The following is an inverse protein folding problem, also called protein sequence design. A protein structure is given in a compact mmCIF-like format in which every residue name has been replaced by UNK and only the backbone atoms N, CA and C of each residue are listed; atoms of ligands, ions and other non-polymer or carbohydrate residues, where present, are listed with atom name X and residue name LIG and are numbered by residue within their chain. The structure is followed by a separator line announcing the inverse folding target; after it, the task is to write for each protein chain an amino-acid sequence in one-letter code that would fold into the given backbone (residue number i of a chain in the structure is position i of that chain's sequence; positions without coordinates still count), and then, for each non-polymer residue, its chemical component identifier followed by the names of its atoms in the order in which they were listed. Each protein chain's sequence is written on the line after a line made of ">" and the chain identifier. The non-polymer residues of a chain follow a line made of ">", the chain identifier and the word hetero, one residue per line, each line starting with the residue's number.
data_IF_400196563991
#
_entry.id   IF_400196563991
#
_cell.length_a   1.000
_cell.length_b   1.000
_cell.length_c   1.000
_cell.angle_alpha   90.00
_cell.angle_beta   90.00
_cell.angle_gamma   90.00
#
_symmetry.space_group_name_H-M   'P 1'
#
loop_
_entity.id
_entity.type
_entity.pdbx_description
1 polymer ?
#
# COMPACT_ATOMS: atom_id res chain seq x y z
N UNK A 1 -1.68 5.39 10.33
CA UNK A 1 -1.32 4.00 9.63
C UNK A 1 -2.24 3.63 8.63
N UNK A 2 -1.95 3.39 7.41
CA UNK A 2 -3.27 2.56 6.58
C UNK A 2 -3.27 1.15 7.32
N UNK A 3 -4.45 0.59 7.48
CA UNK A 3 -4.91 -0.84 7.44
C UNK A 3 -5.18 -1.38 6.52
N UNK A 4 -4.96 -3.00 6.45
CA UNK A 4 -5.03 -3.91 5.06
C UNK A 4 -5.97 -4.83 5.24
N UNK A 5 -7.17 -4.95 5.14
CA UNK A 5 -8.25 -5.88 5.40
C UNK A 5 -8.60 -6.47 4.38
N UNK A 6 -8.82 -8.06 4.39
CA UNK A 6 -9.05 -8.90 3.60
C UNK A 6 -10.80 -9.40 3.96
N UNK A 7 -11.42 -9.19 3.03
CA UNK A 7 -12.82 -9.31 2.79
C UNK A 7 -13.04 -10.88 1.97
N UNK A 8 -12.66 -11.16 1.15
CA UNK A 8 -13.18 -12.20 0.56
C UNK A 8 -12.02 -12.87 -0.04
N UNK A 9 -11.89 -14.30 0.03
CA UNK A 9 -10.84 -15.07 -1.08
C UNK A 9 -11.06 -15.95 -2.24
N UNK A 10 -10.24 -16.08 -3.01
CA UNK A 10 -11.25 -17.21 -4.16
C UNK A 10 -9.94 -17.96 -4.09
N UNK A 11 -8.98 -17.21 -4.46
CA UNK A 11 -7.31 -18.66 -4.33
C UNK A 11 -6.74 -18.20 -3.18
N UNK A 12 -6.89 -18.82 -2.46
CA UNK A 12 -6.00 -18.53 -0.77
C UNK A 12 -4.62 -19.05 -0.70
N UNK A 13 -4.26 -20.22 -1.28
CA UNK A 13 -2.76 -20.12 -1.90
C UNK A 13 -1.93 -18.95 -2.34
N UNK A 14 -2.40 -18.73 -3.51
CA UNK A 14 -2.00 -16.97 -4.14
C UNK A 14 -2.10 -16.25 -3.21
N UNK A 15 -3.20 -15.96 -2.64
CA UNK A 15 -3.22 -14.96 -1.96
C UNK A 15 -2.50 -14.25 -0.59
N UNK A 16 -2.00 -16.14 -0.28
CA UNK A 16 -1.53 -15.86 0.96
C UNK A 16 0.15 -16.07 0.55
N UNK A 17 0.67 -16.05 -0.13
CA UNK A 17 2.06 -15.85 -1.12
C UNK A 17 2.26 -14.69 -1.00
N UNK A 18 1.19 -14.24 -1.92
CA UNK A 18 1.49 -11.99 -2.25
C UNK A 18 1.63 -11.88 -0.93
N UNK A 19 0.65 -11.86 -0.12
CA UNK A 19 0.87 -11.09 1.23
C UNK A 19 2.32 -11.37 2.16
N UNK A 20 2.41 -12.71 2.29
CA UNK A 20 3.83 -13.25 2.65
C UNK A 20 5.32 -12.12 2.23
N UNK A 21 5.34 -12.08 0.67
CA UNK A 21 6.10 -11.53 0.07
C UNK A 21 6.30 -9.93 0.17
N UNK A 22 4.74 -9.82 0.54
CA UNK A 22 5.15 -8.04 1.15
C UNK A 22 5.40 -8.10 2.44
N UNK A 23 4.54 -8.54 3.19
CA UNK A 23 4.78 -8.16 4.99
C UNK A 23 6.04 -9.04 5.36
N UNK A 24 6.29 -10.22 5.06
CA UNK A 24 7.30 -11.24 5.63
C UNK A 24 6.25 -11.69 6.98
N UNK A 25 5.56 -11.46 6.66
CA UNK A 25 4.66 -12.22 8.23
C UNK A 25 4.21 -14.03 8.37
N UNK A 26 4.68 -14.67 9.26
CA UNK A 26 4.23 -15.66 9.25
C UNK A 26 2.79 -16.12 8.53
N UNK A 27 2.43 -17.46 8.10
CA UNK A 27 1.25 -17.50 7.64
C UNK A 27 0.29 -17.79 8.43
N UNK A 28 0.44 -18.59 9.73
CA UNK A 28 0.04 -18.73 11.13
C UNK A 28 -1.00 -17.51 11.25
N UNK A 29 -0.01 -16.54 11.36
CA UNK A 29 -0.39 -14.68 11.79
C UNK A 29 -1.38 -14.06 10.92
N UNK A 30 -0.90 -14.22 9.70
CA UNK A 30 -1.78 -13.81 8.25
C UNK A 30 -3.44 -14.67 8.54
N UNK A 31 -3.37 -15.47 8.70
CA UNK A 31 -4.81 -16.62 8.52
C UNK A 31 -5.74 -16.15 10.16
N UNK A 32 -4.74 -15.79 11.25
CA UNK A 32 -5.37 -15.23 12.19
C UNK A 32 -6.05 -13.79 11.79
N UNK A 33 -5.24 -12.85 11.36
CA UNK A 33 -5.42 -11.53 11.33
C UNK A 33 -6.91 -11.34 10.38
N UNK A 34 -7.25 -12.61 9.39
CA UNK A 34 -8.29 -12.46 8.35
C UNK A 34 -9.37 -12.92 9.05
N UNK A 35 -9.52 -14.00 9.65
CA UNK A 35 -10.39 -14.68 10.28
C UNK A 35 -10.69 -13.97 11.31
N UNK A 36 -10.02 -13.43 12.38
CA UNK A 36 -10.74 -12.14 13.14
C UNK A 36 -11.47 -10.66 12.46
N UNK A 37 -10.84 -10.98 11.33
CA UNK A 37 -11.23 -9.50 10.20
C UNK A 37 -10.95 -8.17 11.38
N UNK A 38 -9.01 -8.43 11.57
CA UNK A 38 -8.36 -7.73 11.54
C UNK A 38 -7.52 -7.09 10.55
N UNK A 39 -6.91 -6.13 10.80
CA UNK A 39 -5.91 -5.38 9.46
C UNK A 39 -4.93 -6.81 9.19
N UNK A 40 -4.53 -6.93 8.16
CA UNK A 40 -3.28 -8.12 8.20
C UNK A 40 -2.03 -7.46 8.13
N UNK A 41 -2.09 -6.71 8.08
CA UNK A 41 -0.76 -5.46 7.80
C UNK A 41 -1.33 -4.14 7.92
N UNK A 42 -0.02 -3.52 8.23
CA UNK A 42 -0.27 -1.46 8.13
C UNK A 42 0.91 -0.90 7.74
N UNK A 43 0.26 -0.05 7.02
CA UNK A 43 1.52 0.50 6.16
C UNK A 43 1.39 2.34 6.54
N UNK A 44 2.58 2.82 6.63
CA UNK A 44 2.85 4.37 6.61
C UNK A 44 2.49 4.74 5.28
N UNK A 45 1.31 5.67 6.08
CA UNK A 45 0.70 6.67 4.81
C UNK A 45 2.06 7.73 4.20
N UNK A 46 3.18 7.49 4.95
CA UNK A 46 4.10 8.49 4.47
C UNK A 46 5.15 8.47 3.89
N UNK A 47 5.46 7.13 4.05
CA UNK A 47 6.01 6.08 2.89
C UNK A 47 5.96 6.15 1.82
N UNK A 48 6.46 6.85 0.84
CA UNK A 48 6.13 6.60 -0.79
C UNK A 48 6.28 5.30 -1.47
N UNK A 49 7.76 4.87 -0.99
CA UNK A 49 8.00 3.54 -1.33
C UNK A 49 7.44 2.44 -1.54
N UNK A 50 6.94 2.10 0.43
CA UNK A 50 5.66 1.35 0.93
C UNK A 50 4.27 1.74 0.10
N UNK A 51 3.54 2.50 -0.33
CA UNK A 51 2.36 2.94 -0.29
C UNK A 51 2.62 2.72 -2.58
N UNK A 52 3.68 2.48 -3.37
CA UNK A 52 3.50 2.26 -4.80
C UNK A 52 3.67 0.41 -4.54
N UNK A 53 4.47 0.16 -3.42
CA UNK A 53 4.51 -1.40 -3.45
C UNK A 53 3.18 -2.23 -3.26
N UNK A 54 2.07 -1.12 -2.10
CA UNK A 54 1.13 -1.61 -1.41
C UNK A 54 -0.31 -1.67 -2.68
N UNK A 55 0.20 -0.57 -3.60
CA UNK A 55 -0.74 -0.55 -4.82
C UNK A 55 -0.38 -1.53 -5.29
N UNK A 56 0.81 -2.15 -5.96
CA UNK A 56 1.01 -3.51 -7.08
C UNK A 56 0.07 -5.02 -6.39
N UNK A 57 0.48 -4.77 -5.11
CA UNK A 57 0.50 -5.96 -4.03
C UNK A 57 -1.83 -5.61 -4.15
N UNK A 58 -2.45 -5.06 -4.12
CA UNK A 58 -3.44 -4.42 -4.39
C UNK A 58 -4.22 -4.95 -5.29
N UNK A 59 -3.25 -4.32 -6.68
CA UNK A 59 -3.60 -4.79 -8.03
C UNK A 59 -3.51 -6.00 -8.32
N UNK A 60 -2.67 -7.13 -8.16
CA UNK A 60 -2.02 -8.65 -7.54
C UNK A 60 -3.68 -9.27 -7.04
N UNK A 61 -4.13 -8.61 -5.69
CA UNK A 61 -5.14 -9.37 -4.92
C UNK A 61 -6.10 -9.47 -5.72
N UNK A 62 -6.45 -8.06 -6.50
CA UNK A 62 -7.51 -8.47 -7.02
C UNK A 62 -7.77 -8.67 -8.25
N UNK A 63 -6.53 -9.02 -8.96
CA UNK A 63 -6.29 -10.32 -9.99
C UNK A 63 -6.80 -11.79 -9.71
N UNK A 64 -6.84 -12.09 -8.60
CA UNK A 64 -6.67 -13.38 -8.33
C UNK A 64 -8.48 -13.44 -7.31
N UNK A 65 -8.87 -12.34 -7.74
CA UNK A 65 -10.49 -12.64 -6.98
C UNK A 65 -10.26 -12.11 -5.66
N UNK A 66 -9.52 -11.48 -4.61
CA UNK A 66 -9.29 -11.29 -3.38
C UNK A 66 -10.07 -9.69 -3.49
N UNK A 67 -10.41 -9.71 -2.29
CA UNK A 67 -11.31 -8.27 -2.50
C UNK A 67 -10.38 -7.71 -0.55
N UNK A 68 -10.40 -6.40 -1.08
CA UNK A 68 -9.59 -5.83 -0.25
C UNK A 68 -10.09 -4.60 0.59
N UNK A 69 -10.03 -4.16 1.94
CA UNK A 69 -10.70 -2.93 1.94
C UNK A 69 -9.22 -2.42 2.62
N UNK A 70 -8.91 -0.63 2.19
CA UNK A 70 -7.97 -0.44 2.69
C UNK A 70 -8.46 0.80 3.95
N UNK A 71 -8.36 0.78 5.11
CA UNK A 71 -8.54 2.10 6.30
C UNK A 71 -7.72 2.58 7.13
N UNK A 72 -8.08 3.89 7.11
CA UNK A 72 -7.08 4.83 8.18
C UNK A 72 -8.14 5.25 9.19
N UNK A 73 -7.53 6.11 9.54
CA UNK A 73 -8.07 7.07 11.12
C UNK A 73 -9.35 7.94 10.52
N UNK A 74 -9.04 7.78 9.13
CA UNK A 74 -10.28 8.70 8.55
C UNK A 74 -11.59 8.06 8.04
N UNK A 75 -11.10 6.96 7.92
CA UNK A 75 -12.30 6.04 7.20
C UNK A 75 -11.73 5.02 6.05
N UNK A 76 -12.87 4.52 4.92
CA UNK A 76 -12.39 3.97 3.95
C UNK A 76 -11.34 4.38 2.85
N UNK A 77 -10.15 3.63 2.73
CA UNK A 77 -9.34 4.43 1.69
C UNK A 77 -9.48 3.68 0.24
N UNK A 78 -10.08 4.15 -0.67
CA UNK A 78 -10.27 3.30 -2.17
C UNK A 78 -8.63 3.44 -2.66
N UNK A 79 -8.65 2.71 -3.76
CA UNK A 79 -7.79 2.87 -4.72
C UNK A 79 -7.31 3.88 -5.27
N UNK A 80 -8.80 4.36 -5.62
CA UNK A 80 -8.22 5.52 -6.53
C UNK A 80 -7.60 6.97 -5.53
N UNK A 81 -8.46 6.64 -3.89
CA UNK A 81 -7.55 8.19 -3.24
C UNK A 81 -6.10 7.45 -2.76
N UNK A 82 -5.74 6.38 -2.81
CA UNK A 82 -4.50 5.52 -2.62
C UNK A 82 -3.17 6.32 -4.13
N UNK A 83 -3.99 5.99 -5.39
CA UNK A 83 -3.53 6.37 -5.93
C UNK A 83 -3.20 8.32 -6.07
N UNK A 84 -4.22 8.60 -6.17
CA UNK A 84 -3.87 9.76 -5.80
C UNK A 84 -2.61 10.46 -4.61
N UNK A 85 -2.74 9.97 -3.68
CA UNK A 85 -1.72 9.81 -2.44
C UNK A 85 -0.29 10.14 -3.47
N UNK A 86 -0.16 9.05 -4.06
CA UNK A 86 1.40 8.52 -4.60
C UNK A 86 1.42 9.36 -5.70
N UNK A 87 0.41 9.93 -6.72
CA UNK A 87 1.00 11.12 -7.81
C UNK A 87 1.60 12.21 -6.35
N UNK A 88 0.13 12.88 -5.50
CA UNK A 88 0.69 13.69 -5.17
C UNK A 88 2.11 13.80 -4.37
N UNK A 89 2.72 12.62 -4.13
CA UNK A 89 3.98 12.33 -3.41
C UNK A 89 4.77 12.78 -4.25
N UNK A 90 4.72 12.03 -5.55
CA UNK A 90 5.72 12.04 -6.73
C UNK A 90 5.72 13.45 -7.27
N UNK A 91 4.61 14.19 -7.12
CA UNK A 91 4.60 15.57 -7.83
C UNK A 91 5.58 16.59 -7.03
N UNK A 92 5.53 16.55 -5.47
CA UNK A 92 6.01 17.00 -4.59
C UNK A 92 7.57 16.58 -4.95
N UNK A 93 7.93 15.30 -4.66
CA UNK A 93 9.31 14.90 -5.03
C UNK A 93 9.97 15.41 -6.35
N UNK A 94 9.38 15.43 -7.54
CA UNK A 94 9.96 16.32 -8.63
C UNK A 94 10.39 17.86 -8.31
N UNK A 95 9.36 18.34 -7.71
CA UNK A 95 9.44 19.90 -7.37
C UNK A 95 10.69 19.99 -6.66
N UNK A 96 10.54 19.08 -5.38
CA UNK A 96 12.25 19.20 -4.84
C UNK A 96 13.26 19.42 -5.57
N UNK A 97 13.04 18.17 -6.24
CA UNK A 97 14.49 17.88 -7.37
C UNK A 97 14.25 18.91 -8.79
N UNK A 98 13.76 19.82 -8.61
CA UNK A 98 13.85 20.97 -9.82
C UNK A 98 14.84 22.18 -9.03
N UNK A 99 13.98 22.64 -7.21
CA UNK A 99 14.27 23.46 -7.08
C UNK A 99 15.72 23.24 -6.86
N UNK A 100 16.20 21.84 -6.82
CA UNK A 100 17.77 21.78 -5.87
C UNK A 100 18.27 22.43 -7.06
N UNK A 101 17.79 21.57 -7.93
CA UNK A 101 18.81 21.91 -9.50
C UNK A 101 18.92 23.24 -10.19
N UNK A 102 17.97 24.15 -9.31
CA UNK A 102 17.83 25.37 -9.75
C UNK A 102 18.84 25.91 -8.81
N UNK A 103 18.59 25.65 -7.75
CA UNK A 103 19.78 26.61 -6.55
C UNK A 103 21.28 25.92 -6.68
N UNK A 104 21.44 24.85 -7.17
CA UNK A 104 22.85 24.93 -7.63
C UNK A 104 23.18 25.33 -8.49
N UNK A 105 22.85 25.33 -9.79
CA UNK A 105 22.52 26.53 -10.88
C UNK A 105 23.40 28.26 -10.53
N UNK A 106 22.21 28.78 -9.41
CA UNK A 106 22.63 30.03 -8.93
C UNK A 106 24.21 30.26 -8.50
N UNK A 107 24.62 29.00 -7.69
CA UNK A 107 25.65 28.90 -6.76
C UNK A 107 27.29 29.44 -8.14
N UNK A 108 27.09 28.71 -9.28
CA UNK A 108 27.98 29.04 -10.35
C UNK A 108 28.54 30.33 -10.77
#
# INVERSE_FOLDING_TARGET
>A
MLGIYIDSIEDKSATYKLLRNFSSLPLSLIQSRIKNHDAVMEVDILDLDELKKLRVLIHDLSGIGTMVTMKDSTGVITLKILNNIITTYEEIAAEREELDALMFDEEE
#
